data_IF_263707117111
#
_entry.id   IF_263707117111
#
_cell.length_a   1.000
_cell.length_b   1.000
_cell.length_c   1.000
_cell.angle_alpha   90.00
_cell.angle_beta   90.00
_cell.angle_gamma   90.00
#
_symmetry.space_group_name_H-M   'P 1'
#
loop_
_entity.id
_entity.type
_entity.pdbx_description
1 polymer ?
#
# COMPACT_ATOMS: atom_id res chain seq x y z
N UNK A 1 6.95 -28.00 -9.38
CA UNK A 1 7.16 -27.48 -7.44
C UNK A 1 8.42 -27.09 -7.50
N UNK A 2 8.67 -25.72 -7.33
CA UNK A 2 9.97 -25.11 -6.78
C UNK A 2 10.21 -25.20 -5.51
N UNK A 3 11.26 -26.15 -4.81
CA UNK A 3 11.51 -25.94 -3.51
C UNK A 3 12.51 -25.12 -2.95
N UNK A 4 12.01 -24.40 -2.24
CA UNK A 4 13.07 -23.17 -1.93
C UNK A 4 13.40 -23.25 -0.21
N UNK A 5 14.19 -23.39 0.20
CA UNK A 5 15.08 -23.21 1.73
C UNK A 5 14.26 -22.42 2.27
N UNK A 6 13.78 -22.92 3.94
CA UNK A 6 12.75 -22.44 4.78
C UNK A 6 13.88 -20.84 5.15
N UNK A 7 15.32 -21.19 5.34
CA UNK A 7 16.49 -20.44 6.32
C UNK A 7 16.33 -18.63 4.80
N UNK A 8 16.46 -19.02 3.41
CA UNK A 8 16.26 -17.79 2.32
C UNK A 8 14.91 -17.29 2.60
N UNK A 9 13.59 -17.89 2.74
CA UNK A 9 12.44 -17.53 3.03
C UNK A 9 12.62 -16.41 4.11
N UNK A 10 13.08 -16.64 5.68
CA UNK A 10 13.35 -15.85 6.31
C UNK A 10 14.16 -14.73 6.42
N UNK A 11 15.24 -15.16 5.89
CA UNK A 11 16.35 -14.06 5.51
C UNK A 11 15.96 -12.82 4.13
N UNK A 12 14.81 -13.33 3.32
CA UNK A 12 14.38 -12.15 2.27
C UNK A 12 13.42 -11.31 3.09
N UNK A 13 12.86 -12.16 4.36
CA UNK A 13 11.89 -11.30 4.74
C UNK A 13 11.78 -10.41 5.94
N UNK A 14 13.25 -10.72 6.57
CA UNK A 14 13.39 -9.66 7.32
C UNK A 14 14.62 -8.52 6.55
N UNK A 15 15.11 -9.18 5.63
CA UNK A 15 15.65 -7.66 4.77
C UNK A 15 14.73 -6.97 4.05
N UNK A 16 13.77 -7.31 3.83
CA UNK A 16 12.75 -6.97 2.85
C UNK A 16 11.36 -5.23 4.41
N UNK A 17 11.70 -6.04 5.77
CA UNK A 17 10.95 -5.65 6.84
C UNK A 17 12.12 -4.34 6.84
N UNK A 18 13.79 -4.37 6.75
CA UNK A 18 15.04 -3.33 6.77
C UNK A 18 14.36 -2.20 5.81
N UNK A 19 14.52 -2.92 4.39
CA UNK A 19 14.45 -1.99 3.53
C UNK A 19 13.03 -1.23 3.78
N UNK A 20 11.88 -1.72 3.91
CA UNK A 20 10.45 -0.84 4.45
C UNK A 20 11.09 -0.02 5.10
N UNK A 21 11.86 -0.18 5.91
CA UNK A 21 11.12 0.80 7.33
C UNK A 21 12.28 1.95 6.70
N UNK A 22 13.45 1.40 5.70
CA UNK A 22 14.78 2.82 5.53
C UNK A 22 13.81 2.99 3.60
N UNK A 23 12.92 3.46 3.56
CA UNK A 23 12.32 3.40 2.15
C UNK A 23 13.47 3.44 1.21
N UNK A 24 14.37 1.89 1.37
CA UNK A 24 14.94 1.53 0.24
C UNK A 24 14.34 0.44 -0.49
N UNK A 25 15.09 0.56 -2.18
CA UNK A 25 14.59 -1.00 -2.41
C UNK A 25 15.51 -2.09 -2.04
N UNK A 26 14.85 -3.47 -1.88
CA UNK A 26 15.23 -3.97 -2.03
C UNK A 26 15.73 -5.41 -3.29
N UNK A 27 16.94 -5.87 -3.41
CA UNK A 27 17.48 -6.41 -4.24
C UNK A 27 16.81 -8.33 -4.14
N UNK A 28 16.14 -8.64 -5.09
CA UNK A 28 15.52 -9.99 -4.88
C UNK A 28 16.41 -11.14 -5.80
N UNK A 29 16.49 -12.10 -5.31
CA UNK A 29 17.63 -13.14 -6.25
C UNK A 29 16.90 -13.47 -7.10
N UNK A 30 17.53 -13.62 -8.42
CA UNK A 30 16.75 -13.87 -9.76
C UNK A 30 16.01 -15.49 -9.63
N UNK A 31 16.50 -16.22 -8.78
CA UNK A 31 15.98 -17.62 -8.74
C UNK A 31 14.18 -17.19 -7.42
N UNK A 32 13.74 -16.50 -7.43
CA UNK A 32 13.27 -16.41 -6.18
C UNK A 32 12.11 -15.56 -6.84
N UNK A 33 12.53 -14.89 -8.03
CA UNK A 33 11.32 -13.67 -8.23
C UNK A 33 10.18 -14.34 -8.58
N UNK A 34 10.17 -15.71 -9.94
CA UNK A 34 8.86 -16.35 -9.67
C UNK A 34 8.23 -16.55 -9.04
N UNK A 35 8.56 -16.98 -7.13
CA UNK A 35 7.87 -17.73 -6.50
C UNK A 35 7.21 -16.67 -5.99
N UNK A 36 7.99 -15.01 -5.58
CA UNK A 36 7.48 -13.80 -4.95
C UNK A 36 6.40 -13.33 -5.80
N UNK A 37 6.51 -13.28 -6.95
CA UNK A 37 4.97 -12.70 -7.96
C UNK A 37 4.42 -13.72 -7.71
N UNK A 38 4.59 -15.15 -7.59
CA UNK A 38 3.04 -16.03 -7.21
C UNK A 38 2.94 -15.76 -5.94
N UNK A 39 3.52 -15.70 -4.87
CA UNK A 39 2.69 -15.59 -3.88
C UNK A 39 2.61 -14.19 -3.35
N UNK A 40 2.54 -13.30 -3.96
CA UNK A 40 2.62 -12.10 -4.30
C UNK A 40 0.82 -11.83 -4.98
N UNK A 41 1.00 -12.47 -6.33
CA UNK A 41 -0.52 -12.85 -6.79
C UNK A 41 -1.40 -13.36 -5.98
N UNK A 42 -0.96 -14.57 -5.55
CA UNK A 42 -1.96 -15.22 -4.40
C UNK A 42 -2.32 -14.01 -3.29
N UNK A 43 -1.72 -13.65 -2.53
CA UNK A 43 -2.14 -12.70 -1.76
C UNK A 43 -2.84 -11.30 -1.49
N UNK A 44 -1.85 -10.90 -2.97
CA UNK A 44 -3.12 -9.74 -3.79
C UNK A 44 -4.61 -9.83 -4.01
N UNK A 45 -4.44 -11.34 -4.60
CA UNK A 45 -5.93 -11.86 -5.38
C UNK A 45 -6.86 -11.88 -4.41
N UNK A 46 -6.60 -11.64 -3.13
CA UNK A 46 -7.51 -11.17 -1.94
C UNK A 46 -8.01 -9.94 -1.75
N UNK A 47 -7.16 -9.09 -3.09
CA UNK A 47 -7.85 -7.77 -2.96
C UNK A 47 -8.71 -7.12 -4.20
N UNK A 48 -8.62 -8.46 -5.38
CA UNK A 48 -10.07 -8.37 -6.60
C UNK A 48 -10.92 -7.41 -5.70
N UNK A 49 -11.99 -7.31 -4.57
CA UNK A 49 -13.10 -6.45 -4.06
C UNK A 49 -12.73 -4.96 -3.90
N UNK A 50 -11.22 -4.99 -3.94
CA UNK A 50 -10.21 -3.47 -3.46
C UNK A 50 -10.18 -2.82 -4.64
N UNK A 51 -9.66 -3.65 -6.08
CA UNK A 51 -9.31 -3.31 -7.29
C UNK A 51 -9.36 -1.75 -7.92
N UNK A 52 -10.66 -1.89 -7.43
CA UNK A 52 -11.24 0.05 -7.66
C UNK A 52 -10.97 0.72 -7.37
N UNK A 53 -10.12 0.78 -5.78
CA UNK A 53 -9.08 1.49 -5.24
C UNK A 53 -8.09 2.11 -5.94
N UNK A 54 -7.51 1.35 -6.93
CA UNK A 54 -5.96 1.14 -7.67
C UNK A 54 -6.60 1.24 -9.30
N UNK A 55 -7.62 2.11 -9.62
CA UNK A 55 -7.80 2.35 -10.92
C UNK A 55 -7.43 3.92 -10.39
N UNK A 56 -6.72 4.70 -12.28
CA UNK A 56 -6.24 5.34 -11.90
C UNK A 56 -6.96 6.85 -11.58
N UNK A 57 -8.41 6.60 -11.93
CA UNK A 57 -9.15 7.94 -11.23
C UNK A 57 -9.00 7.60 -9.62
N UNK A 58 -9.25 6.50 -9.11
CA UNK A 58 -9.40 7.10 -7.56
C UNK A 58 -7.44 6.94 -7.06
N UNK A 59 -6.96 6.70 -7.64
CA UNK A 59 -5.28 7.45 -7.57
C UNK A 59 -5.16 8.77 -7.43
N UNK A 60 -5.96 9.26 -8.75
CA UNK A 60 -5.71 10.79 -8.69
C UNK A 60 -6.60 11.47 -8.20
N UNK A 61 -7.48 10.70 -7.35
CA UNK A 61 -8.26 11.43 -6.27
C UNK A 61 -7.61 11.46 -4.72
N UNK A 62 -6.85 10.90 -4.90
CA UNK A 62 -5.97 10.36 -3.45
C UNK A 62 -4.82 11.30 -3.62
N UNK A 63 -4.22 11.22 -4.85
CA UNK A 63 -3.28 12.56 -5.11
C UNK A 63 -3.91 13.78 -4.43
N UNK A 64 -4.54 14.14 -5.07
CA UNK A 64 -5.16 15.55 -4.91
C UNK A 64 -5.62 16.02 -3.02
N UNK A 65 -5.91 14.47 -2.49
CA UNK A 65 -6.38 14.97 -1.07
C UNK A 65 -5.24 14.88 -0.48
N UNK A 66 -4.23 13.93 -0.61
CA UNK A 66 -2.86 14.15 -0.10
C UNK A 66 -2.06 16.17 -0.28
N UNK A 67 -2.24 16.43 -1.50
CA UNK A 67 -1.61 17.66 -1.85
C UNK A 67 -2.75 18.70 -1.15
N UNK A 68 -4.03 18.53 -1.30
CA UNK A 68 -4.46 19.31 0.03
C UNK A 68 -4.39 19.45 1.40
N UNK A 69 -4.15 18.35 1.89
CA UNK A 69 -3.70 17.91 3.44
C UNK A 69 -2.01 18.88 3.55
N UNK A 70 -1.57 18.79 2.33
CA UNK A 70 0.19 18.72 2.41
C UNK A 70 0.61 20.76 2.60
N UNK A 71 -0.95 21.07 1.46
CA UNK A 71 -0.96 22.71 1.53
C UNK A 71 -2.23 23.17 2.31
N UNK A 72 -2.70 22.60 3.46
CA UNK A 72 -3.28 23.05 4.52
C UNK A 72 -4.55 23.07 4.01
N UNK A 73 -4.93 23.00 2.74
CA UNK A 73 -6.11 23.25 2.42
C UNK A 73 -7.22 21.99 2.86
N UNK A 74 -7.72 22.15 4.39
CA UNK A 74 -8.24 21.30 4.86
C UNK A 74 -8.83 21.93 5.85
N UNK A 75 -10.35 21.56 6.35
CA UNK A 75 -11.08 22.16 7.37
C UNK A 75 -11.33 21.08 8.59
N UNK A 76 -10.71 21.18 9.78
CA UNK A 76 -11.05 20.19 10.67
C UNK A 76 -12.51 21.07 11.71
N UNK A 77 -12.87 19.86 12.42
CA UNK A 77 -13.80 19.59 12.84
C UNK A 77 -13.59 18.94 14.51
N UNK A 78 -14.27 20.00 15.59
CA UNK A 78 -14.11 19.30 16.54
C UNK A 78 -15.22 17.94 17.14
N UNK A 79 -15.80 17.72 16.64
CA UNK A 79 -17.40 17.09 16.41
C UNK A 79 -17.87 16.77 15.09
N UNK A 80 -18.40 15.37 14.86
CA UNK A 80 -19.00 15.52 14.07
C UNK A 80 -20.45 16.25 13.69
N UNK A 81 -21.14 16.50 14.74
CA UNK A 81 -21.92 17.95 14.45
C UNK A 81 -21.26 19.00 13.87
N UNK A 82 -20.34 19.45 14.32
CA UNK A 82 -19.81 21.23 13.68
C UNK A 82 -19.81 20.29 12.02
N UNK A 83 -19.28 19.05 11.58
CA UNK A 83 -18.76 19.02 10.52
C UNK A 83 -20.04 18.85 9.33
N UNK A 84 -21.37 18.55 10.09
CA UNK A 84 -22.87 18.17 9.22
C UNK A 84 -23.33 19.05 9.43
N UNK A 85 -22.84 19.97 10.54
CA UNK A 85 -23.33 21.72 10.40
C UNK A 85 -22.66 22.37 9.23
N UNK A 86 -21.62 22.06 8.85
CA UNK A 86 -20.96 22.40 7.55
C UNK A 86 -20.98 22.19 6.14
N UNK A 87 -21.38 20.72 6.09
CA UNK A 87 -22.18 20.44 5.16
C UNK A 87 -23.22 20.64 4.80
N UNK A 88 -24.59 21.00 5.37
CA UNK A 88 -25.75 20.89 5.45
C UNK A 88 -26.15 22.66 5.12
N UNK A 89 -24.84 23.61 5.18
CA UNK A 89 -24.88 25.19 4.71
C UNK A 89 -25.16 25.06 2.84
#
# INVERSE_FOLDING_TARGET
MVTIPLNKVQALARQAQLANAAHQSLEVPADMVGTLADYLRETLAVTEDQAWFWAEEWQAGEREAEADIAAGRVTTFDSMDDLLTDLEQ
#
